data_IF_990668574100
#
_entry.id   IF_990668574100
#
_cell.length_a   1.000
_cell.length_b   1.000
_cell.length_c   1.000
_cell.angle_alpha   90.00
_cell.angle_beta   90.00
_cell.angle_gamma   90.00
#
_symmetry.space_group_name_H-M   'P 1'
#
loop_
_entity.id
_entity.type
_entity.pdbx_description
1 polymer ?
#
# COMPACT_ATOMS: atom_id res chain seq x y z
N UNK A 1 20.22 4.88 -33.58
CA UNK A 1 19.99 4.33 -32.02
C UNK A 1 18.28 3.98 -32.06
N UNK A 2 17.83 2.94 -31.94
CA UNK A 2 16.24 2.41 -31.46
C UNK A 2 15.95 3.38 -30.24
N UNK A 3 14.70 4.42 -30.51
CA UNK A 3 13.97 4.75 -28.89
C UNK A 3 14.12 3.73 -28.61
N UNK A 4 13.77 3.35 -27.46
CA UNK A 4 13.03 2.81 -25.99
C UNK A 4 11.67 2.99 -26.14
N UNK A 5 11.22 2.92 -26.97
CA UNK A 5 9.89 3.52 -26.70
C UNK A 5 9.68 2.82 -25.15
N UNK A 6 8.87 3.51 -23.80
CA UNK A 6 9.20 3.60 -22.52
C UNK A 6 7.78 2.96 -22.44
N UNK A 7 7.77 1.45 -22.34
CA UNK A 7 6.96 0.80 -22.31
C UNK A 7 6.31 0.90 -20.94
N UNK A 8 4.78 1.27 -20.93
CA UNK A 8 4.18 1.09 -19.73
C UNK A 8 3.56 0.30 -19.51
N UNK A 9 3.08 -0.41 -18.58
CA UNK A 9 1.97 -1.17 -18.23
C UNK A 9 0.52 -0.80 -17.88
N UNK A 10 -0.02 -1.66 -18.03
CA UNK A 10 -1.50 -1.07 -17.80
C UNK A 10 -1.52 -0.45 -16.59
N UNK A 11 -2.83 0.33 -16.12
CA UNK A 11 -2.52 1.17 -14.65
C UNK A 11 -3.13 -0.29 -14.07
N UNK A 12 -3.90 -1.32 -13.98
CA UNK A 12 -4.68 -2.43 -13.20
C UNK A 12 -3.38 -2.85 -13.21
N UNK A 13 -2.42 -3.16 -13.53
CA UNK A 13 -1.30 -4.26 -13.51
C UNK A 13 -0.85 -3.23 -12.33
N UNK A 14 -0.66 -2.39 -13.14
CA UNK A 14 0.77 -1.40 -11.66
C UNK A 14 0.42 -1.72 -10.72
N UNK A 15 -0.84 -1.14 -10.44
CA UNK A 15 -2.11 -1.22 -9.16
C UNK A 15 -2.03 -2.66 -8.63
N UNK A 16 -2.07 -3.46 -9.10
CA UNK A 16 -2.20 -4.77 -8.48
C UNK A 16 -0.57 -5.30 -8.27
N UNK A 17 0.58 -4.80 -8.39
CA UNK A 17 1.75 -5.59 -8.36
C UNK A 17 1.67 -4.04 -7.11
N UNK A 18 1.72 -3.00 -6.82
CA UNK A 18 1.89 -1.94 -5.94
C UNK A 18 1.52 -1.90 -4.66
N UNK A 19 -0.11 -2.69 -4.77
CA UNK A 19 -0.93 -2.63 -3.78
C UNK A 19 -0.55 -3.62 -2.43
N UNK A 20 0.18 -3.84 -1.89
CA UNK A 20 0.18 -4.54 -1.11
C UNK A 20 -0.63 -5.45 -0.12
N UNK A 21 -1.09 -6.38 -0.23
CA UNK A 21 -2.22 -6.90 0.80
C UNK A 21 -1.26 -7.74 2.06
N UNK A 22 -1.61 -6.95 3.36
CA UNK A 22 -1.22 -7.57 4.23
C UNK A 22 -1.62 -9.59 4.71
N UNK A 23 -0.52 -10.18 5.53
CA UNK A 23 -1.17 -11.45 5.80
C UNK A 23 -1.71 -11.22 7.14
N UNK A 24 -3.14 -12.12 7.39
CA UNK A 24 -3.54 -12.11 8.60
C UNK A 24 -2.41 -12.70 9.90
N UNK A 25 -1.97 -13.29 9.41
CA UNK A 25 -0.65 -14.25 10.83
C UNK A 25 0.58 -14.19 10.13
N UNK A 26 1.38 -13.05 10.31
CA UNK A 26 2.24 -12.84 9.54
C UNK A 26 3.93 -13.68 10.43
N UNK A 27 3.57 -13.79 12.17
CA UNK A 27 3.98 -14.46 13.00
C UNK A 27 3.65 -16.22 12.59
N UNK A 28 2.81 -16.72 11.80
CA UNK A 28 1.87 -18.07 11.48
C UNK A 28 0.85 -18.56 12.39
N UNK A 29 0.11 -19.32 12.22
CA UNK A 29 -1.11 -19.89 12.99
C UNK A 29 -0.95 -20.10 14.66
N UNK A 30 -1.63 -20.12 15.40
CA UNK A 30 -1.83 -20.34 16.87
C UNK A 30 -0.99 -21.85 17.01
N UNK A 31 0.14 -21.53 17.65
CA UNK A 31 0.82 -22.84 18.64
C UNK A 31 1.68 -23.18 17.33
N UNK A 32 2.33 -21.80 16.50
CA UNK A 32 3.22 -21.66 15.31
C UNK A 32 4.51 -21.20 16.21
N UNK A 33 5.67 -22.46 15.73
CA UNK A 33 7.13 -21.65 16.25
C UNK A 33 7.87 -21.34 14.90
N UNK A 34 7.26 -20.58 13.90
CA UNK A 34 7.54 -19.80 13.02
C UNK A 34 7.61 -18.74 13.05
N UNK A 35 9.22 -17.74 13.22
CA UNK A 35 9.35 -16.01 13.90
C UNK A 35 8.81 -15.82 15.11
N UNK A 36 8.92 -17.31 16.38
CA UNK A 36 8.99 -16.97 17.65
C UNK A 36 9.93 -15.52 18.00
N UNK A 37 10.98 -15.45 17.75
CA UNK A 37 11.89 -14.53 18.63
C UNK A 37 12.32 -13.59 17.32
N UNK A 38 11.72 -13.34 16.03
CA UNK A 38 12.08 -12.62 14.78
C UNK A 38 10.79 -11.29 14.88
N UNK A 39 11.25 -10.50 14.51
CA UNK A 39 10.45 -9.39 14.53
C UNK A 39 9.41 -9.76 13.04
N UNK A 40 8.03 -9.56 13.13
CA UNK A 40 7.25 -9.79 11.95
C UNK A 40 7.54 -8.41 10.68
N UNK A 41 8.05 -8.72 9.60
CA UNK A 41 8.15 -8.26 8.47
C UNK A 41 6.61 -7.89 7.98
N UNK A 42 6.31 -6.90 7.29
CA UNK A 42 5.77 -6.61 6.67
C UNK A 42 5.78 -6.97 5.06
N UNK A 43 6.79 -7.37 4.51
CA UNK A 43 7.73 -7.81 2.95
C UNK A 43 8.66 -8.31 2.93
N UNK A 44 9.26 -9.46 2.73
CA UNK A 44 9.96 -10.53 2.15
C UNK A 44 10.71 -9.99 1.57
N UNK A 45 11.03 -9.10 0.53
CA UNK A 45 11.73 -8.31 -0.62
C UNK A 45 11.78 -6.57 -0.23
N UNK A 46 12.51 -6.09 -0.49
CA UNK A 46 12.75 -4.83 -0.73
C UNK A 46 11.81 -4.12 -1.36
N UNK A 47 11.34 -2.96 -0.72
CA UNK A 47 10.07 -2.03 -1.30
C UNK A 47 10.85 -1.57 -3.05
N UNK A 48 9.41 -1.52 -3.77
CA UNK A 48 10.29 -0.81 -5.21
C UNK A 48 8.72 0.50 -4.95
N UNK A 49 9.22 1.13 -6.35
CA UNK A 49 8.61 2.57 -6.52
C UNK A 49 7.26 2.04 -6.36
N UNK A 50 6.47 2.86 -5.73
CA UNK A 50 4.84 2.81 -6.14
C UNK A 50 4.29 2.54 -4.85
N UNK A 51 5.24 1.07 -4.67
CA UNK A 51 4.25 -0.36 -3.68
C UNK A 51 4.19 0.54 -2.13
N UNK A 52 2.89 0.19 -1.83
CA UNK A 52 2.21 0.46 -0.51
C UNK A 52 1.31 -0.03 -0.25
N UNK A 53 0.98 -0.28 1.55
CA UNK A 53 0.44 -1.25 2.03
C UNK A 53 -1.21 -0.77 1.75
N UNK A 54 -1.93 -2.14 1.44
CA UNK A 54 -3.32 -1.42 1.69
C UNK A 54 -3.56 -1.05 3.02
N UNK A 55 -4.90 -0.13 3.44
CA UNK A 55 -5.02 0.68 4.48
C UNK A 55 -6.95 0.38 4.49
N UNK A 56 -7.54 -0.43 5.48
CA UNK A 56 -8.40 -0.53 5.80
C UNK A 56 -9.22 0.53 6.31
N UNK A 57 -8.33 1.79 6.40
CA UNK A 57 -9.20 2.96 6.23
C UNK A 57 -9.16 3.57 5.55
N UNK A 58 -7.92 3.55 4.32
CA UNK A 58 -8.55 4.53 3.02
C UNK A 58 -9.25 4.14 1.88
N UNK A 59 -10.04 5.24 0.97
CA UNK A 59 -10.90 4.88 -0.17
C UNK A 59 -10.40 3.67 -0.42
N UNK A 60 -11.19 2.98 -1.02
CA UNK A 60 -10.91 1.21 -2.20
C UNK A 60 -10.18 2.53 -3.35
N UNK A 61 -10.96 3.43 -4.26
CA UNK A 61 -10.72 4.34 -5.52
C UNK A 61 -9.87 5.27 -4.88
N UNK A 62 -8.50 5.57 -4.54
CA UNK A 62 -7.96 6.61 -4.08
C UNK A 62 -7.90 7.59 -5.09
N UNK A 63 -7.81 7.52 -6.48
CA UNK A 63 -7.29 8.06 -7.53
C UNK A 63 -8.60 9.11 -7.41
N UNK A 64 -10.30 8.86 -7.89
CA UNK A 64 -11.08 9.31 -7.69
C UNK A 64 -11.30 10.55 -6.41
N UNK A 65 -11.13 10.04 -4.93
CA UNK A 65 -11.24 10.65 -4.06
C UNK A 65 -10.25 11.21 -3.54
N UNK A 66 -8.97 11.37 -4.11
CA UNK A 66 -7.99 12.39 -4.06
C UNK A 66 -7.73 13.79 -3.18
N UNK A 67 -9.15 14.24 -4.14
CA UNK A 67 -9.34 15.71 -3.52
C UNK A 67 -11.03 15.81 -2.90
N UNK A 68 -11.32 14.92 -2.83
CA UNK A 68 -12.84 14.34 -2.35
C UNK A 68 -12.76 14.42 -0.79
N UNK A 69 -12.86 15.77 0.25
CA UNK A 69 -12.85 15.39 1.68
C UNK A 69 -14.41 14.47 1.99
N UNK A 70 -14.06 14.30 3.38
CA UNK A 70 -15.41 13.63 3.59
C UNK A 70 -16.26 14.37 4.50
N UNK A 71 -17.62 14.07 3.98
CA UNK A 71 -18.13 15.15 4.26
C UNK A 71 -19.04 14.42 5.81
N UNK A 72 -18.35 14.03 6.28
CA UNK A 72 -18.74 13.31 7.61
C UNK A 72 -18.19 14.31 8.95
N UNK A 73 -18.93 15.06 10.42
CA UNK A 73 -18.27 15.20 11.44
C UNK A 73 -17.17 13.92 11.82
N UNK A 74 -15.83 15.20 11.93
CA UNK A 74 -14.60 14.79 12.53
C UNK A 74 -13.94 13.83 11.64
N UNK A 75 -14.18 14.22 10.20
CA UNK A 75 -13.45 13.81 9.06
C UNK A 75 -12.04 13.96 9.30
N UNK A 76 -10.86 13.57 8.77
CA UNK A 76 -9.33 13.93 8.51
C UNK A 76 -9.71 14.64 7.31
N UNK A 77 -8.56 16.05 7.33
CA UNK A 77 -8.33 16.84 6.31
C UNK A 77 -7.41 15.97 6.01
N UNK A 78 -7.74 16.01 4.11
CA UNK A 78 -7.35 15.36 3.15
C UNK A 78 -5.49 15.67 2.67
N UNK A 79 -5.46 17.24 3.22
CA UNK A 79 -3.99 18.20 3.05
C UNK A 79 -3.81 18.41 4.05
N UNK A 80 -3.08 17.48 4.75
CA UNK A 80 -1.95 18.51 6.23
C UNK A 80 -0.90 18.40 5.59
N UNK A 81 0.24 18.68 4.87
CA UNK A 81 1.41 18.65 4.77
C UNK A 81 2.13 19.19 6.69
N UNK A 82 2.25 18.38 7.17
CA UNK A 82 2.69 18.90 8.55
C UNK A 82 4.35 19.11 7.79
N UNK A 83 4.84 19.93 7.58
CA UNK A 83 5.99 20.50 7.34
C UNK A 83 6.86 20.34 8.54
N UNK A 84 7.50 19.41 8.61
CA UNK A 84 8.14 18.59 10.07
C UNK A 84 9.97 18.86 9.24
#
# INVERSE_FOLDING_TARGET
MRKKDDYKELSTVQKQHDTLIPEEFPEGPYGSGIREHELVSGKSTDWEEGQHRASAFTYADREQHKKLQRRAPGAHPLDKKEDS
#
